data_IF_759250584804
#
_entry.id   IF_759250584804
#
_cell.length_a   1.000
_cell.length_b   1.000
_cell.length_c   1.000
_cell.angle_alpha   90.00
_cell.angle_beta   90.00
_cell.angle_gamma   90.00
#
_symmetry.space_group_name_H-M   'P 1'
#
loop_
_entity.id
_entity.type
_entity.pdbx_description
1 polymer ?
#
# COMPACT_ATOMS: atom_id res chain seq x y z
N UNK A 1 40.30 15.73 22.50
CA UNK A 1 40.93 14.49 21.84
C UNK A 1 39.87 13.82 21.31
N UNK A 2 39.53 14.04 19.98
CA UNK A 2 38.88 13.02 18.52
C UNK A 2 40.13 12.09 18.30
N UNK A 3 39.79 10.70 18.51
CA UNK A 3 40.48 9.35 18.10
C UNK A 3 39.70 8.59 17.17
N UNK A 4 40.12 8.62 15.87
CA UNK A 4 39.24 8.15 14.69
C UNK A 4 39.53 8.58 13.64
N UNK A 5 39.55 7.95 12.35
CA UNK A 5 40.06 8.62 10.71
C UNK A 5 38.95 8.63 10.22
N UNK A 6 38.64 9.98 9.71
CA UNK A 6 37.72 10.56 8.85
C UNK A 6 37.64 9.72 7.61
N UNK A 7 38.20 8.70 7.42
CA UNK A 7 38.11 8.60 6.07
C UNK A 7 37.68 7.05 6.17
N UNK A 8 36.11 6.47 5.21
CA UNK A 8 35.73 5.41 5.30
C UNK A 8 36.61 4.36 4.23
N UNK A 9 37.52 4.29 4.05
CA UNK A 9 38.08 3.96 2.29
C UNK A 9 38.68 2.29 2.92
N UNK A 10 37.87 1.65 3.06
CA UNK A 10 38.00 0.06 2.92
C UNK A 10 39.35 -0.16 2.23
N UNK A 11 40.87 -0.97 3.06
CA UNK A 11 41.63 -1.36 2.28
C UNK A 11 41.34 -2.90 2.57
N UNK A 12 41.54 -4.26 1.00
CA UNK A 12 41.27 -5.00 1.58
C UNK A 12 42.53 -5.88 1.83
N UNK A 13 42.76 -6.36 2.76
CA UNK A 13 43.75 -7.08 3.48
C UNK A 13 44.17 -8.06 2.37
N UNK A 14 45.76 -7.86 1.72
CA UNK A 14 46.28 -8.79 0.77
C UNK A 14 46.36 -9.75 0.99
N UNK A 15 46.38 -10.64 2.19
CA UNK A 15 46.67 -12.09 2.84
C UNK A 15 45.15 -12.42 2.67
N UNK A 16 43.92 -11.65 2.26
CA UNK A 16 42.65 -12.73 2.60
C UNK A 16 42.15 -12.99 1.07
N UNK A 17 42.24 -14.46 1.51
CA UNK A 17 41.67 -15.61 -0.11
C UNK A 17 40.45 -15.03 -0.20
N UNK A 18 39.51 -14.86 -1.34
CA UNK A 18 38.35 -15.25 -1.96
C UNK A 18 37.78 -16.12 -1.05
N UNK A 19 36.48 -16.06 -0.55
CA UNK A 19 36.12 -17.44 -0.23
C UNK A 19 35.51 -18.51 -1.36
N UNK A 20 35.77 -19.37 -1.79
CA UNK A 20 35.14 -20.16 -3.02
C UNK A 20 33.60 -20.50 -2.84
N UNK A 21 32.53 -19.70 -2.82
CA UNK A 21 31.14 -19.46 -2.98
C UNK A 21 30.92 -19.32 -4.59
N UNK A 22 31.46 -19.65 -5.25
CA UNK A 22 31.42 -20.22 -6.67
C UNK A 22 30.98 -21.53 -6.98
N UNK A 23 30.00 -21.95 -7.11
CA UNK A 23 29.54 -23.65 -7.66
C UNK A 23 29.96 -23.34 -8.93
N UNK A 24 30.74 -24.15 -9.59
CA UNK A 24 30.73 -24.27 -11.08
C UNK A 24 29.42 -24.66 -11.81
N UNK A 25 29.37 -23.70 -13.14
CA UNK A 25 28.23 -23.58 -13.87
C UNK A 25 27.32 -24.31 -13.92
N UNK A 26 27.97 -25.68 -13.91
CA UNK A 26 27.81 -27.13 -14.72
C UNK A 26 26.46 -27.96 -13.19
N UNK A 27 26.82 -27.10 -11.74
CA UNK A 27 26.42 -28.01 -10.59
C UNK A 27 25.25 -26.92 -10.13
N UNK A 28 25.29 -25.77 -10.50
CA UNK A 28 24.13 -24.43 -10.32
C UNK A 28 23.00 -24.90 -11.60
N UNK A 29 23.46 -24.98 -12.82
CA UNK A 29 22.16 -25.67 -13.64
C UNK A 29 21.47 -26.86 -13.29
N UNK A 30 21.94 -27.52 -12.66
CA UNK A 30 21.66 -29.05 -11.97
C UNK A 30 20.44 -28.91 -11.09
N UNK A 31 21.24 -27.97 -10.19
CA UNK A 31 20.41 -27.65 -8.83
C UNK A 31 19.21 -26.59 -9.45
N UNK A 32 19.34 -25.77 -10.47
CA UNK A 32 18.53 -24.72 -11.16
C UNK A 32 17.18 -26.18 -11.58
N UNK A 33 17.54 -27.25 -11.86
CA UNK A 33 16.73 -28.24 -12.74
C UNK A 33 15.39 -28.69 -11.76
N UNK A 34 16.87 -29.55 -10.57
CA UNK A 34 15.58 -29.95 -9.37
C UNK A 34 14.71 -29.10 -8.61
N UNK A 35 14.90 -27.94 -8.43
CA UNK A 35 14.59 -27.27 -7.84
C UNK A 35 12.79 -26.66 -8.64
N UNK A 36 13.00 -27.10 -9.40
CA UNK A 36 11.45 -26.65 -10.42
C UNK A 36 10.39 -27.09 -10.29
N UNK A 37 9.56 -27.50 -9.35
CA UNK A 37 8.47 -28.03 -9.13
C UNK A 37 7.17 -27.18 -9.67
N UNK A 38 6.62 -27.95 -10.82
CA UNK A 38 4.94 -26.93 -11.04
C UNK A 38 4.08 -27.50 -10.13
N UNK A 39 3.63 -26.56 -9.25
CA UNK A 39 2.93 -26.63 -8.13
C UNK A 39 1.32 -26.14 -9.16
N UNK A 40 0.18 -27.11 -9.16
CA UNK A 40 -1.21 -26.66 -9.90
C UNK A 40 -2.02 -26.90 -8.64
N UNK A 41 -2.95 -25.52 -8.10
CA UNK A 41 -3.51 -25.86 -7.08
C UNK A 41 -5.15 -25.27 -7.79
N UNK A 42 -5.98 -25.76 -7.44
CA UNK A 42 -7.44 -24.96 -7.21
C UNK A 42 -7.77 -24.01 -6.59
N UNK A 43 -8.12 -22.40 -6.62
CA UNK A 43 -8.18 -21.78 -6.01
C UNK A 43 -9.71 -21.63 -5.90
N UNK A 44 -10.66 -21.65 -5.01
CA UNK A 44 -11.59 -21.21 -4.37
C UNK A 44 -12.26 -19.44 -4.53
N UNK A 45 -12.39 -19.13 -5.05
CA UNK A 45 -12.80 -17.63 -5.54
C UNK A 45 -13.86 -16.88 -3.76
N UNK A 46 -13.25 -16.47 -2.93
CA UNK A 46 -13.83 -16.28 -1.86
C UNK A 46 -15.12 -15.16 -2.21
N UNK A 47 -16.28 -15.74 -1.64
CA UNK A 47 -17.41 -15.04 -1.86
C UNK A 47 -17.58 -13.76 -0.70
N UNK A 48 -16.76 -12.96 -1.39
CA UNK A 48 -16.99 -11.25 -0.21
C UNK A 48 -18.33 -10.53 -0.41
N UNK A 49 -18.41 -10.52 1.07
CA UNK A 49 -19.80 -9.65 1.44
C UNK A 49 -20.03 -8.18 1.24
N UNK A 50 -18.81 -8.03 0.20
CA UNK A 50 -18.61 -6.57 -0.16
C UNK A 50 -18.62 -5.39 1.27
N UNK A 51 -18.37 -4.35 0.65
CA UNK A 51 -18.34 -3.27 2.11
C UNK A 51 -19.33 -2.79 3.23
N UNK A 52 -19.30 -2.94 4.50
CA UNK A 52 -20.11 -2.69 5.55
C UNK A 52 -20.45 -1.38 5.04
N UNK A 53 -21.91 -1.03 5.56
CA UNK A 53 -22.07 0.79 5.73
C UNK A 53 -21.31 0.90 7.11
N UNK A 54 -21.06 2.58 6.99
CA UNK A 54 -20.92 3.17 8.42
C UNK A 54 -21.64 2.71 9.30
N UNK A 55 -20.95 2.83 10.78
CA UNK A 55 -22.14 2.78 11.74
C UNK A 55 -22.85 3.82 11.77
N UNK A 56 -24.13 3.83 12.80
CA UNK A 56 -25.32 4.57 12.48
C UNK A 56 -25.03 5.62 13.45
N UNK A 57 -23.93 5.31 14.29
CA UNK A 57 -23.84 6.11 16.25
C UNK A 57 -22.73 7.10 16.14
N UNK A 58 -22.49 7.07 14.68
CA UNK A 58 -21.06 8.29 14.53
C UNK A 58 -21.63 9.51 14.20
N UNK A 59 -21.19 10.29 14.33
CA UNK A 59 -21.34 12.30 14.15
C UNK A 59 -21.42 11.94 12.84
N UNK A 60 -21.92 12.54 12.28
CA UNK A 60 -22.13 13.25 10.38
C UNK A 60 -22.01 14.21 10.46
N UNK A 61 -21.24 14.60 9.82
CA UNK A 61 -20.85 16.21 9.45
C UNK A 61 -21.26 16.62 7.54
N UNK A 62 -22.49 17.38 7.41
CA UNK A 62 -22.31 17.10 5.84
C UNK A 62 -21.94 18.72 5.05
N UNK A 63 -21.65 18.08 4.05
CA UNK A 63 -20.71 19.49 3.13
C UNK A 63 -21.51 19.76 1.67
N UNK A 64 -22.53 20.62 1.48
CA UNK A 64 -23.10 20.80 0.65
C UNK A 64 -21.83 21.56 -0.77
N UNK A 65 -21.41 20.90 -2.10
CA UNK A 65 -20.67 21.17 -3.20
C UNK A 65 -21.28 21.50 -4.01
N UNK A 66 -21.77 22.79 -4.81
CA UNK A 66 -22.21 23.49 -5.57
C UNK A 66 -21.41 24.17 -6.60
N UNK A 67 -21.56 23.68 -8.11
CA UNK A 67 -20.93 24.38 -8.76
C UNK A 67 -20.76 26.01 -9.21
N UNK A 68 -19.69 26.71 -9.55
CA UNK A 68 -19.51 28.06 -9.54
C UNK A 68 -20.80 28.16 -10.99
N UNK A 69 -21.14 29.36 -10.40
CA UNK A 69 -21.97 30.53 -11.53
C UNK A 69 -23.37 31.14 -10.56
N UNK A 70 -24.13 30.98 -11.61
CA UNK A 70 -25.53 31.85 -11.35
C UNK A 70 -26.59 31.06 -11.53
N UNK A 71 -27.20 30.01 -10.81
CA UNK A 71 -28.16 28.81 -10.41
C UNK A 71 -29.37 28.89 -10.17
N UNK A 72 -29.88 30.78 -10.52
CA UNK A 72 -30.94 31.05 -10.11
C UNK A 72 -32.19 30.29 -10.52
N UNK A 73 -31.64 30.48 -11.85
CA UNK A 73 -32.52 30.10 -12.95
C UNK A 73 -33.03 27.84 -12.96
N UNK A 74 -32.16 27.45 -12.52
CA UNK A 74 -31.79 26.03 -12.74
C UNK A 74 -32.58 25.49 -11.57
N UNK A 75 -33.08 24.01 -11.74
CA UNK A 75 -33.66 23.33 -10.82
C UNK A 75 -32.98 21.99 -11.12
N UNK A 76 -32.57 21.19 -9.20
CA UNK A 76 -31.43 20.44 -9.03
C UNK A 76 -32.52 18.81 -8.85
N UNK A 77 -31.75 18.67 -9.99
CA UNK A 77 -32.34 17.01 -10.85
C UNK A 77 -32.47 15.96 -9.63
N UNK A 78 -31.20 15.94 -8.86
CA UNK A 78 -30.76 15.07 -8.42
C UNK A 78 -29.28 15.28 -7.28
N UNK A 79 -28.85 15.12 -6.27
CA UNK A 79 -27.45 14.86 -5.44
C UNK A 79 -27.16 13.64 -5.53
N UNK A 80 -25.85 13.28 -5.84
CA UNK A 80 -24.88 12.47 -5.37
C UNK A 80 -24.60 12.87 -4.03
N UNK A 81 -24.85 11.15 -3.14
CA UNK A 81 -24.01 11.30 -1.51
C UNK A 81 -22.92 10.41 -1.52
N UNK A 82 -21.87 11.12 -1.24
CA UNK A 82 -21.06 10.24 -0.69
C UNK A 82 -20.09 10.48 0.98
N UNK A 83 -20.00 9.20 1.48
CA UNK A 83 -20.07 8.86 2.57
C UNK A 83 -18.44 8.75 2.84
N UNK A 84 -17.49 9.37 3.63
CA UNK A 84 -15.91 8.81 3.83
C UNK A 84 -16.04 9.05 5.66
N UNK A 85 -15.55 8.28 6.00
CA UNK A 85 -14.91 8.11 7.15
C UNK A 85 -13.46 8.84 7.28
N UNK A 86 -13.54 10.15 8.41
CA UNK A 86 -13.06 10.86 8.98
C UNK A 86 -12.46 10.17 10.41
N UNK A 87 -11.50 10.76 10.76
CA UNK A 87 -10.63 9.92 11.80
C UNK A 87 -9.89 11.75 12.39
N UNK A 88 -10.40 12.16 13.23
CA UNK A 88 -9.43 13.12 14.38
C UNK A 88 -8.60 11.86 15.69
N UNK A 89 -7.60 12.65 16.16
CA UNK A 89 -6.88 12.02 17.03
C UNK A 89 -7.96 11.24 18.58
N UNK A 90 -9.18 12.12 18.85
CA UNK A 90 -10.20 11.97 19.88
C UNK A 90 -11.39 11.37 19.09
N UNK A 91 -11.86 11.67 17.68
CA UNK A 91 -13.22 11.26 17.71
C UNK A 91 -13.01 10.63 16.30
N UNK A 92 -13.91 9.72 16.03
CA UNK A 92 -14.02 9.26 14.11
C UNK A 92 -15.74 9.57 13.73
N UNK A 93 -15.91 10.16 12.77
CA UNK A 93 -16.87 11.05 12.24
C UNK A 93 -16.74 10.69 10.85
N UNK A 94 -17.94 10.97 10.34
CA UNK A 94 -18.86 10.66 8.89
C UNK A 94 -18.68 12.06 7.79
N UNK A 95 -17.80 12.01 6.95
CA UNK A 95 -18.41 13.31 6.08
C UNK A 95 -18.71 12.99 5.21
N UNK A 96 -19.78 13.76 5.29
CA UNK A 96 -21.11 13.47 3.71
C UNK A 96 -20.70 14.44 3.17
N UNK A 97 -20.65 13.97 1.59
CA UNK A 97 -20.63 15.36 0.59
C UNK A 97 -21.67 15.09 0.14
N UNK A 98 -22.09 15.96 -0.70
CA UNK A 98 -23.80 16.21 -1.04
C UNK A 98 -22.90 17.16 -2.09
N UNK A 99 -23.55 16.71 -3.33
CA UNK A 99 -22.67 17.26 -4.39
C UNK A 99 -24.17 17.19 -6.03
#
# INVERSE_FOLDING_TARGET
MQFGQKRERFEPDPNQTMLPFEAPCAEVEQQEQEIKEKIEYLRKRPNHKGRAKLPAHLPVEEIGIHPEGELSEMVCIGKEITEELECEPAKFYIKRYIR
#
